data_IF_983883603581
#
_entry.id   IF_983883603581
#
_cell.length_a   1.000
_cell.length_b   1.000
_cell.length_c   1.000
_cell.angle_alpha   90.00
_cell.angle_beta   90.00
_cell.angle_gamma   90.00
#
_symmetry.space_group_name_H-M   'P 1'
#
loop_
_entity.id
_entity.type
_entity.pdbx_description
1 polymer ?
#
# COMPACT_ATOMS: atom_id res chain seq x y z
N UNK A 1 -34.54 3.64 38.44
CA UNK A 1 -35.55 3.04 39.28
C UNK A 1 -34.41 3.67 40.59
N UNK A 2 -35.55 4.48 41.34
CA UNK A 2 -34.87 5.66 42.19
C UNK A 2 -34.06 4.22 43.39
N UNK A 3 -33.19 4.06 43.81
CA UNK A 3 -33.10 3.51 45.39
C UNK A 3 -32.95 4.24 46.51
N UNK A 4 -32.55 5.15 46.25
CA UNK A 4 -32.30 6.15 47.74
C UNK A 4 -33.35 5.59 48.70
N UNK A 5 -34.89 5.18 48.51
CA UNK A 5 -35.46 4.37 49.69
C UNK A 5 -35.03 3.20 50.11
N UNK A 6 -34.31 2.10 49.78
CA UNK A 6 -33.88 1.15 50.13
C UNK A 6 -32.60 1.18 51.19
N UNK A 7 -32.69 0.43 51.84
CA UNK A 7 -32.02 -0.34 53.38
C UNK A 7 -29.86 -0.12 52.85
N UNK A 8 -29.30 0.14 53.63
CA UNK A 8 -27.83 0.05 53.38
C UNK A 8 -27.25 -1.25 53.10
N UNK A 9 -28.16 -2.16 53.41
CA UNK A 9 -27.70 -3.62 53.45
C UNK A 9 -27.14 -4.33 52.52
N UNK A 10 -26.43 -3.30 51.52
CA UNK A 10 -25.07 -3.66 50.50
C UNK A 10 -26.02 -3.98 48.97
N UNK A 11 -27.24 -4.10 48.40
CA UNK A 11 -27.87 -4.31 47.44
C UNK A 11 -28.66 -3.19 46.24
N UNK A 12 -28.01 -1.95 46.38
CA UNK A 12 -28.54 -1.08 45.55
C UNK A 12 -27.89 -1.28 44.07
N UNK A 13 -28.46 -2.25 43.37
CA UNK A 13 -28.74 -2.66 41.90
C UNK A 13 -29.63 -2.91 41.03
N UNK A 14 -29.56 -3.32 39.41
CA UNK A 14 -30.21 -3.81 38.92
C UNK A 14 -29.44 -5.18 38.62
N UNK A 15 -30.00 -6.30 38.57
CA UNK A 15 -29.22 -7.56 37.13
C UNK A 15 -30.35 -7.41 36.43
N UNK A 16 -29.92 -7.16 35.01
CA UNK A 16 -30.23 -7.64 33.95
C UNK A 16 -30.65 -8.95 33.65
N UNK A 17 -32.08 -9.54 32.85
CA UNK A 17 -32.27 -10.55 32.51
C UNK A 17 -30.88 -11.76 31.36
N UNK A 18 -30.62 -12.03 32.09
CA UNK A 18 -29.77 -13.05 31.84
C UNK A 18 -29.87 -14.46 30.29
N UNK A 19 -29.52 -13.92 29.68
CA UNK A 19 -29.66 -14.77 27.95
C UNK A 19 -28.41 -15.10 27.44
N UNK A 20 -28.68 -16.31 26.95
CA UNK A 20 -27.82 -16.83 25.86
C UNK A 20 -28.34 -16.68 24.31
N UNK A 21 -27.71 -15.37 23.72
CA UNK A 21 -27.94 -15.33 22.27
C UNK A 21 -26.86 -15.96 21.23
N UNK A 22 -27.74 -16.27 19.93
CA UNK A 22 -27.24 -16.85 19.08
C UNK A 22 -26.39 -16.07 18.08
N UNK A 23 -26.67 -14.82 17.84
CA UNK A 23 -25.94 -13.74 16.87
C UNK A 23 -26.17 -12.78 17.61
N UNK A 24 -25.25 -11.98 16.73
CA UNK A 24 -25.36 -10.54 16.75
C UNK A 24 -27.33 -10.15 16.25
N UNK A 25 -27.75 -10.62 15.75
CA UNK A 25 -28.73 -10.15 14.88
C UNK A 25 -30.57 -10.92 15.63
N UNK A 26 -29.66 -12.32 16.53
CA UNK A 26 -30.94 -12.86 17.77
C UNK A 26 -32.05 -12.26 17.49
N UNK A 27 -33.35 -12.15 16.92
CA UNK A 27 -34.27 -12.16 17.57
C UNK A 27 -35.48 -13.54 17.50
N UNK A 28 -34.91 -14.63 17.98
CA UNK A 28 -35.25 -15.99 18.03
C UNK A 28 -35.51 -16.30 19.42
N UNK A 29 -34.12 -15.78 20.27
CA UNK A 29 -34.09 -15.95 21.49
C UNK A 29 -35.10 -14.79 21.97
N UNK A 30 -35.31 -13.68 22.08
CA UNK A 30 -36.11 -12.51 22.35
C UNK A 30 -36.89 -12.21 20.99
N UNK A 31 -37.95 -12.69 20.81
CA UNK A 31 -39.09 -12.33 19.93
C UNK A 31 -39.25 -10.57 19.75
N UNK A 32 -39.37 -10.45 18.52
CA UNK A 32 -39.24 -8.97 18.85
C UNK A 32 -38.66 -8.02 19.55
N UNK A 33 -37.33 -7.82 19.91
CA UNK A 33 -36.93 -7.63 20.89
C UNK A 33 -37.19 -5.79 20.80
N UNK A 34 -37.35 -5.21 21.91
CA UNK A 34 -37.91 -3.63 22.08
C UNK A 34 -36.69 -2.89 22.02
N UNK A 35 -36.60 -1.62 21.19
CA UNK A 35 -35.51 -0.49 21.02
C UNK A 35 -34.83 -0.19 22.25
N UNK A 36 -33.98 -0.75 22.44
CA UNK A 36 -32.74 -0.17 23.77
C UNK A 36 -33.11 -1.20 25.14
N UNK A 37 -33.64 -2.78 25.17
CA UNK A 37 -33.49 -3.61 25.28
C UNK A 37 -32.50 -3.91 25.99
N UNK A 38 -31.96 -3.91 27.26
CA UNK A 38 -30.36 -4.34 27.99
C UNK A 38 -30.98 -6.00 28.52
N UNK A 39 -29.97 -6.64 28.25
CA UNK A 39 -29.87 -8.14 28.55
C UNK A 39 -28.40 -8.05 29.06
N UNK A 40 -28.18 -9.29 30.00
CA UNK A 40 -26.47 -9.53 29.86
C UNK A 40 -26.44 -11.48 29.38
N UNK A 41 -25.59 -11.30 27.78
CA UNK A 41 -25.43 -11.96 27.23
C UNK A 41 -24.73 -12.86 28.16
N UNK A 42 -24.89 -14.27 28.15
CA UNK A 42 -24.02 -15.49 28.67
C UNK A 42 -22.45 -16.16 28.04
N UNK A 43 -22.81 -15.82 26.58
CA UNK A 43 -21.58 -15.93 26.01
C UNK A 43 -21.40 -17.24 25.99
N UNK A 44 -22.65 -18.28 26.03
CA UNK A 44 -22.79 -19.98 26.76
C UNK A 44 -23.28 -20.33 24.57
N UNK A 45 -23.92 -19.72 24.15
CA UNK A 45 -24.32 -20.11 22.77
C UNK A 45 -23.40 -19.56 21.52
N UNK A 46 -24.37 -19.32 20.40
CA UNK A 46 -23.58 -18.86 19.23
C UNK A 46 -22.85 -17.60 19.31
N UNK A 47 -23.26 -16.71 20.13
CA UNK A 47 -23.04 -15.19 20.32
C UNK A 47 -21.91 -15.00 21.35
N UNK A 48 -20.75 -15.38 21.80
CA UNK A 48 -19.74 -15.58 22.64
C UNK A 48 -19.16 -14.50 23.51
N UNK A 49 -19.56 -13.27 22.97
CA UNK A 49 -19.44 -11.86 23.80
C UNK A 49 -20.04 -11.69 25.10
N UNK A 50 -19.63 -12.51 25.91
CA UNK A 50 -20.13 -11.91 27.44
C UNK A 50 -20.28 -10.73 28.03
N UNK A 51 -21.75 -10.42 29.05
CA UNK A 51 -21.71 -9.18 29.17
C UNK A 51 -23.10 -8.63 28.60
N UNK A 52 -23.25 -7.01 29.68
CA UNK A 52 -24.17 -6.16 29.00
C UNK A 52 -24.39 -6.05 27.13
N UNK A 53 -25.76 -6.27 26.66
CA UNK A 53 -25.85 -5.89 25.91
C UNK A 53 -27.12 -5.15 25.35
N UNK A 54 -27.58 -4.17 24.58
CA UNK A 54 -28.29 -3.27 24.17
C UNK A 54 -29.13 -4.07 22.87
N UNK A 55 -30.33 -4.04 22.65
CA UNK A 55 -30.59 -4.16 21.19
C UNK A 55 -31.06 -2.66 20.53
N UNK A 56 -30.20 -2.27 19.41
CA UNK A 56 -30.35 -1.02 18.67
C UNK A 56 -31.42 -0.80 17.61
N UNK A 57 -32.25 -1.92 17.38
CA UNK A 57 -33.26 -1.41 16.19
C UNK A 57 -32.73 -3.12 15.46
N UNK A 58 -31.66 -3.07 14.85
CA UNK A 58 -31.16 -3.55 14.13
C UNK A 58 -30.34 -4.92 14.75
N UNK A 59 -29.39 -4.65 15.47
CA UNK A 59 -28.88 -5.90 16.28
C UNK A 59 -28.57 -5.27 17.61
N UNK A 60 -27.65 -6.59 18.46
CA UNK A 60 -27.46 -6.29 19.71
C UNK A 60 -26.09 -6.04 19.61
N UNK A 61 -25.56 -4.75 20.23
CA UNK A 61 -24.63 -4.14 20.64
C UNK A 61 -24.16 -4.44 22.25
N UNK A 62 -22.90 -4.17 22.21
CA UNK A 62 -22.29 -4.73 23.61
C UNK A 62 -22.45 -3.34 24.31
N UNK A 63 -23.33 -3.46 25.51
CA UNK A 63 -23.42 -2.32 26.52
C UNK A 63 -21.61 -2.29 27.21
N UNK A 64 -21.03 -1.12 26.54
CA UNK A 64 -19.55 -1.14 27.23
C UNK A 64 -19.19 -0.66 28.49
N UNK A 65 -18.24 -1.16 28.97
CA UNK A 65 -17.40 -1.06 30.58
C UNK A 65 -16.67 -0.08 30.35
N UNK A 66 -16.47 0.20 29.12
CA UNK A 66 -15.27 1.19 28.99
C UNK A 66 -15.41 2.19 30.23
N UNK A 67 -14.09 2.56 30.58
CA UNK A 67 -13.31 3.38 31.59
C UNK A 67 -14.08 5.04 31.14
N UNK A 68 -14.48 5.36 32.09
CA UNK A 68 -14.81 7.08 31.60
C UNK A 68 -13.80 7.61 31.88
N UNK A 69 -12.46 7.07 32.04
CA UNK A 69 -11.45 7.98 32.29
C UNK A 69 -10.88 9.01 30.81
N UNK A 70 -10.24 9.87 30.91
CA UNK A 70 -9.44 10.52 29.86
C UNK A 70 -8.82 9.78 29.32
N UNK A 71 -8.56 10.32 27.98
CA UNK A 71 -7.45 9.34 27.08
C UNK A 71 -6.21 9.75 27.59
N UNK A 72 -5.56 9.40 27.37
CA UNK A 72 -4.05 9.96 28.09
C UNK A 72 -2.61 8.42 27.53
N UNK A 73 -1.63 9.27 26.63
CA UNK A 73 -0.64 8.15 25.97
C UNK A 73 0.24 9.24 26.83
N UNK A 74 1.83 8.32 26.72
CA UNK A 74 2.92 8.62 27.37
C UNK A 74 3.80 9.40 26.05
N UNK A 75 3.83 9.24 24.67
CA UNK A 75 4.33 9.22 23.26
C UNK A 75 3.70 8.98 22.41
N UNK A 76 4.13 9.29 21.05
CA UNK A 76 3.64 9.23 19.60
C UNK A 76 5.02 8.17 18.87
N UNK A 77 4.60 7.10 18.10
CA UNK A 77 5.92 7.02 17.52
C UNK A 77 6.10 7.22 16.29
N UNK A 78 6.05 8.30 15.61
CA UNK A 78 5.63 8.67 14.49
C UNK A 78 6.80 8.09 13.62
N UNK A 79 8.50 8.00 13.40
CA UNK A 79 9.11 7.30 13.30
C UNK A 79 9.17 5.54 12.78
N UNK A 80 7.81 5.07 13.43
CA UNK A 80 7.38 3.29 13.48
C UNK A 80 6.13 3.43 12.49
N UNK A 81 5.36 4.46 12.23
CA UNK A 81 4.22 5.10 11.35
C UNK A 81 4.26 3.93 9.88
N UNK A 82 3.29 3.10 10.14
CA UNK A 82 3.06 2.01 8.82
C UNK A 82 2.22 2.63 7.93
N UNK A 83 2.05 2.25 6.50
CA UNK A 83 0.76 1.98 5.47
C UNK A 83 0.85 1.31 4.22
N UNK A 84 -0.68 0.95 4.34
CA UNK A 84 -0.79 -0.17 3.42
C UNK A 84 -2.50 -0.01 3.28
N UNK A 85 -1.80 0.11 0.69
CA UNK A 85 -1.04 0.18 0.49
C UNK A 85 0.04 0.75 0.31
N UNK A 86 1.26 -0.13 0.30
CA UNK A 86 2.64 0.49 0.71
C UNK A 86 2.94 1.72 0.01
N UNK A 87 2.75 2.03 -1.16
CA UNK A 87 3.09 2.53 -2.46
C UNK A 87 1.86 3.99 -2.96
N UNK A 88 2.32 5.52 -3.20
CA UNK A 88 1.18 5.88 -3.88
C UNK A 88 1.70 5.98 -5.05
N UNK A 89 0.95 6.08 -6.06
CA UNK A 89 1.07 6.28 -7.74
C UNK A 89 0.46 7.86 -8.24
N UNK A 90 1.12 8.84 -8.34
CA UNK A 90 1.00 10.36 -8.66
C UNK A 90 -0.94 10.17 -9.61
N UNK A 91 -1.53 11.02 -9.42
CA UNK A 91 -2.57 11.28 -10.05
C UNK A 91 -3.64 9.85 -10.03
N UNK A 92 -3.61 8.44 -8.99
CA UNK A 92 -4.43 7.61 -8.98
C UNK A 92 -5.11 7.59 -7.58
N UNK A 93 -6.16 7.62 -7.52
CA UNK A 93 -6.72 7.17 -6.18
C UNK A 93 -6.50 6.47 -5.34
N UNK A 94 -5.80 6.72 -3.96
CA UNK A 94 -5.35 6.45 -2.82
C UNK A 94 -6.34 5.91 -2.11
N UNK A 95 -7.09 4.54 -1.55
CA UNK A 95 -7.44 4.31 -0.37
C UNK A 95 -6.75 3.44 0.44
N UNK A 96 -6.35 3.70 1.73
CA UNK A 96 -6.01 2.47 2.58
C UNK A 96 -5.56 3.38 3.61
N UNK A 97 -4.89 2.49 4.63
CA UNK A 97 -4.92 2.66 6.24
C UNK A 97 -3.49 3.36 6.86
N UNK A 98 -3.34 4.34 7.69
CA UNK A 98 -2.09 4.26 7.93
C UNK A 98 -2.08 4.18 9.54
N UNK A 99 -0.61 3.49 10.23
CA UNK A 99 -0.92 3.52 11.45
C UNK A 99 0.27 4.01 11.89
N UNK A 100 -0.60 4.88 13.35
CA UNK A 100 0.66 5.42 14.16
C UNK A 100 0.81 5.00 15.64
N UNK A 101 2.09 4.10 16.12
CA UNK A 101 2.03 3.27 17.44
C UNK A 101 2.29 4.37 18.22
N UNK A 102 1.45 4.07 19.56
CA UNK A 102 2.03 4.76 20.83
C UNK A 102 2.30 3.60 21.95
N UNK A 103 2.87 4.95 23.04
CA UNK A 103 3.54 3.70 24.28
C UNK A 103 2.50 4.94 25.56
N UNK A 104 2.22 3.90 26.86
CA UNK A 104 1.43 4.47 27.77
C UNK A 104 -0.03 4.76 27.53
N UNK A 105 -0.49 4.37 26.78
CA UNK A 105 -2.50 4.21 26.83
C UNK A 105 -2.73 3.45 27.82
N UNK A 106 -3.59 4.38 28.49
CA UNK A 106 -3.98 3.93 29.66
C UNK A 106 -5.71 3.33 29.48
N UNK A 107 -6.36 3.23 28.63
CA UNK A 107 -7.70 2.22 28.23
C UNK A 107 -8.61 3.06 27.85
N UNK A 108 -8.48 4.52 28.14
CA UNK A 108 -9.70 5.70 27.59
C UNK A 108 -10.02 5.89 26.01
N UNK A 109 -11.32 6.17 26.19
CA UNK A 109 -11.97 6.19 24.79
C UNK A 109 -11.57 7.63 24.55
N UNK A 110 -11.30 7.28 22.85
CA UNK A 110 -11.06 8.57 21.89
C UNK A 110 -11.94 8.84 20.69
N UNK A 111 -12.21 10.01 20.58
CA UNK A 111 -13.09 10.21 19.02
C UNK A 111 -12.50 10.05 17.92
N UNK A 112 -13.31 10.26 16.87
CA UNK A 112 -13.25 10.46 15.43
C UNK A 112 -12.22 11.35 15.36
N UNK A 113 -11.05 11.98 14.45
CA UNK A 113 -10.38 12.97 14.34
C UNK A 113 -10.88 13.94 13.37
N UNK A 114 -10.59 14.92 12.79
CA UNK A 114 -10.80 15.89 11.61
C UNK A 114 -9.55 15.68 10.38
N UNK A 115 -9.57 15.13 9.39
CA UNK A 115 -9.11 15.53 8.33
C UNK A 115 -7.91 16.37 8.15
N UNK A 116 -6.74 15.73 7.80
CA UNK A 116 -5.35 15.99 8.11
C UNK A 116 -4.22 16.16 7.05
N UNK A 117 -4.66 16.90 6.04
CA UNK A 117 -3.79 16.68 4.70
C UNK A 117 -2.40 16.45 5.13
N UNK A 118 -1.54 15.81 3.56
CA UNK A 118 -0.61 15.90 3.60
C UNK A 118 0.12 16.91 3.29
N UNK A 119 1.61 17.39 3.94
CA UNK A 119 2.68 18.24 2.80
C UNK A 119 3.69 17.96 2.61
N UNK A 120 4.31 18.29 1.42
CA UNK A 120 5.39 17.94 0.55
C UNK A 120 4.68 16.73 -0.77
N UNK A 121 4.22 15.51 -0.93
CA UNK A 121 3.28 15.00 -1.52
C UNK A 121 2.25 15.03 -1.32
N UNK A 122 1.66 16.19 -1.47
CA UNK A 122 0.34 16.93 -1.80
C UNK A 122 -1.09 15.73 -2.17
N UNK A 123 -2.14 16.05 -1.76
CA UNK A 123 -3.55 15.29 -1.99
C UNK A 123 -4.07 13.95 -1.73
N UNK A 124 -2.85 14.00 -0.29
CA UNK A 124 -3.47 12.65 0.65
C UNK A 124 -4.34 13.42 2.06
N UNK A 125 -5.32 12.82 2.71
CA UNK A 125 -5.32 13.49 3.85
C UNK A 125 -5.53 11.89 4.43
N UNK A 126 -5.41 11.85 6.03
CA UNK A 126 -5.53 11.00 6.98
C UNK A 126 -6.69 11.55 8.24
N UNK A 127 -7.32 10.38 8.40
CA UNK A 127 -8.91 10.68 9.05
C UNK A 127 -8.12 9.40 10.59
N UNK A 128 -8.08 9.86 11.78
CA UNK A 128 -8.26 9.58 13.08
C UNK A 128 -9.71 8.75 12.93
N UNK A 129 -9.65 7.50 13.32
CA UNK A 129 -10.76 6.60 13.36
C UNK A 129 -10.87 6.84 14.76
N UNK A 130 -11.94 6.58 15.31
CA UNK A 130 -12.52 6.36 17.11
C UNK A 130 -12.48 5.23 17.41
N UNK A 131 -11.99 4.97 18.38
CA UNK A 131 -11.63 3.86 19.43
C UNK A 131 -11.32 4.14 20.64
N UNK A 132 -10.41 2.83 21.11
CA UNK A 132 -9.80 2.57 22.71
C UNK A 132 -8.59 2.71 22.96
N UNK A 133 -8.03 3.24 23.58
CA UNK A 133 -6.24 2.95 24.08
C UNK A 133 -6.13 1.96 24.32
N UNK A 134 -5.07 1.04 24.45
CA UNK A 134 -4.42 -0.42 24.63
C UNK A 134 -3.95 -0.03 26.66
N UNK A 135 -4.03 -0.37 27.40
CA UNK A 135 -3.39 -0.55 28.98
C UNK A 135 -1.86 -0.59 28.40
N UNK A 136 -0.72 0.08 28.46
CA UNK A 136 0.41 -0.02 27.29
C UNK A 136 0.48 0.21 26.15
N UNK A 137 1.28 -0.09 25.32
CA UNK A 137 1.63 0.04 24.45
C UNK A 137 0.53 0.14 22.89
N UNK A 138 0.20 0.87 22.10
CA UNK A 138 -0.83 0.49 21.48
C UNK A 138 -0.53 1.71 20.36
N UNK A 139 -2.17 1.11 19.20
CA UNK A 139 -1.78 1.86 17.53
C UNK A 139 -3.32 2.96 17.25
N UNK A 140 -2.48 4.12 16.71
CA UNK A 140 -3.87 5.17 16.33
C UNK A 140 -3.72 4.58 14.55
N UNK A 141 -5.34 4.15 14.35
CA UNK A 141 -5.53 3.81 13.05
C UNK A 141 -6.35 4.99 12.62
N UNK A 142 -5.74 5.31 11.21
CA UNK A 142 -6.15 6.63 10.40
C UNK A 142 -6.42 5.92 9.10
N UNK A 143 -8.19 6.10 8.36
CA UNK A 143 -7.98 6.25 7.14
C UNK A 143 -7.18 7.24 6.45
N UNK A 144 -6.59 6.67 5.39
CA UNK A 144 -5.51 7.20 4.51
C UNK A 144 -6.00 7.16 3.31
N UNK A 145 -6.14 8.65 2.44
CA UNK A 145 -7.23 8.41 1.72
C UNK A 145 -6.80 10.02 0.61
N UNK A 146 -6.92 9.87 -0.82
CA UNK A 146 -6.86 10.87 -1.57
C UNK A 146 -6.49 11.02 -2.98
N UNK A 147 -5.82 11.45 -3.57
CA UNK A 147 -4.97 11.11 -4.86
C UNK A 147 -3.58 12.33 -4.84
N UNK A 148 -2.84 11.38 -4.50
CA UNK A 148 -1.79 12.68 -4.71
C UNK A 148 -0.86 12.78 -5.59
N UNK A 149 0.09 13.80 -5.53
CA UNK A 149 0.40 14.86 -6.18
C UNK A 149 1.89 14.43 -7.08
N UNK A 150 2.31 13.22 -6.13
CA UNK A 150 3.21 12.89 -6.60
C UNK A 150 3.54 11.09 -6.14
N UNK A 151 4.10 10.69 -7.16
CA UNK A 151 4.19 8.81 -6.99
C UNK A 151 5.72 8.90 -5.25
N UNK A 152 5.40 8.00 -4.76
CA UNK A 152 6.31 6.99 -4.15
C UNK A 152 8.21 7.19 -4.67
N UNK A 153 8.79 7.39 -4.22
CA UNK A 153 9.06 8.06 -2.80
C UNK A 153 9.16 9.37 -2.36
N UNK A 154 8.05 9.79 -2.93
CA UNK A 154 7.85 11.96 -2.67
C UNK A 154 7.51 11.25 -1.33
N UNK A 155 8.03 11.84 0.05
CA UNK A 155 7.19 11.72 1.11
C UNK A 155 6.44 12.59 1.21
N UNK A 156 5.03 11.99 1.91
CA UNK A 156 3.84 12.52 2.10
C UNK A 156 3.96 12.70 3.44
N UNK A 157 4.26 13.84 4.20
CA UNK A 157 4.34 14.46 5.50
C UNK A 157 2.84 14.82 6.08
N UNK A 158 2.54 14.18 7.60
CA UNK A 158 1.55 14.55 8.40
C UNK A 158 2.19 15.27 9.74
N UNK A 159 1.66 16.23 9.77
CA UNK A 159 1.56 16.72 11.26
C UNK A 159 0.24 16.30 12.00
N UNK A 160 0.86 15.12 13.28
CA UNK A 160 -0.38 14.35 13.83
C UNK A 160 -0.03 14.73 15.54
N UNK A 161 -2.04 15.39 15.68
CA UNK A 161 -1.60 15.16 17.33
C UNK A 161 -3.01 14.88 17.31
N UNK A 162 -2.18 14.38 19.01
CA UNK A 162 -3.45 13.32 19.42
C UNK A 162 -3.35 13.58 20.79
N UNK A 163 -4.06 13.95 21.87
CA UNK A 163 -4.17 14.52 22.77
C UNK A 163 -3.28 16.03 23.51
N UNK A 164 -1.97 15.46 23.82
CA UNK A 164 -1.24 16.00 24.56
C UNK A 164 0.21 15.96 23.45
N UNK A 165 0.09 15.18 22.72
CA UNK A 165 1.47 14.47 22.10
C UNK A 165 1.39 15.24 20.12
N UNK A 166 2.46 15.58 19.61
CA UNK A 166 2.55 15.98 18.39
C UNK A 166 4.02 15.37 17.82
N UNK A 167 3.70 14.71 16.51
CA UNK A 167 4.77 14.07 15.69
C UNK A 167 4.93 14.67 14.31
N UNK A 168 5.50 15.09 13.41
CA UNK A 168 5.24 14.23 11.80
C UNK A 168 5.61 12.94 11.49
N UNK A 169 4.56 12.03 11.09
CA UNK A 169 4.66 11.19 10.36
C UNK A 169 4.80 11.36 8.93
N UNK A 170 5.91 10.29 8.44
CA UNK A 170 6.72 10.78 7.03
C UNK A 170 6.50 9.46 6.08
N UNK A 171 5.53 9.43 5.19
CA UNK A 171 5.07 8.68 4.46
C UNK A 171 6.27 7.78 3.19
N UNK A 172 6.89 7.42 2.79
CA UNK A 172 8.19 7.94 1.58
C UNK A 172 7.39 7.08 0.39
N UNK A 173 6.48 5.38 1.15
CA UNK A 173 6.45 4.45 0.09
C UNK A 173 7.72 3.26 0.70
N UNK A 174 6.85 2.07 0.34
CA UNK A 174 7.80 1.00 0.24
C UNK A 174 8.84 0.90 -1.37
N UNK A 175 9.67 1.47 -0.83
CA UNK A 175 11.26 1.35 -1.92
C UNK A 175 11.83 -0.28 -1.73
N UNK A 176 12.08 -0.68 -2.59
CA UNK A 176 12.81 -1.52 -2.72
C UNK A 176 14.47 -1.76 -1.43
N UNK A 177 14.14 -2.48 -0.45
CA UNK A 177 15.09 -2.36 0.13
C UNK A 177 16.54 -2.56 -0.44
N UNK A 178 17.91 -2.24 0.08
CA UNK A 178 19.04 -2.84 -0.25
C UNK A 178 19.51 -4.33 -0.44
N UNK A 179 19.44 -4.50 -1.57
CA UNK A 179 19.73 -6.39 -2.08
C UNK A 179 18.42 -6.89 -2.20
N UNK A 180 17.41 -6.30 -2.30
CA UNK A 180 15.74 -6.64 -2.23
C UNK A 180 16.01 -6.99 -3.82
N UNK A 181 15.60 -8.30 -4.43
CA UNK A 181 15.44 -8.32 -5.62
C UNK A 181 14.24 -8.86 -6.51
N UNK A 182 13.55 -7.90 -7.06
CA UNK A 182 12.05 -7.81 -8.03
C UNK A 182 12.39 -9.07 -9.37
N UNK A 183 11.50 -9.91 -9.50
CA UNK A 183 11.51 -10.35 -10.91
C UNK A 183 9.85 -10.04 -11.10
N UNK A 184 10.45 -10.27 -12.89
CA UNK A 184 9.35 -9.89 -13.26
C UNK A 184 8.77 -10.98 -14.73
N UNK A 185 7.66 -11.10 -14.87
CA UNK A 185 7.37 -12.16 -16.26
C UNK A 185 6.20 -11.56 -16.70
N UNK A 186 6.45 -11.38 -18.10
CA UNK A 186 4.38 -11.30 -18.92
C UNK A 186 4.89 -12.08 -20.34
N UNK A 187 4.22 -11.76 -21.25
CA UNK A 187 4.50 -12.44 -22.31
C UNK A 187 3.62 -11.18 -23.40
N UNK A 188 3.46 -11.26 -24.85
CA UNK A 188 2.90 -10.62 -25.53
C UNK A 188 2.98 -11.16 -26.85
N UNK A 189 2.00 -11.46 -27.32
CA UNK A 189 2.08 -12.80 -28.58
C UNK A 189 2.48 -11.80 -29.97
N UNK A 190 3.18 -12.68 -30.81
CA UNK A 190 4.39 -11.92 -32.03
C UNK A 190 3.30 -10.98 -33.09
N UNK A 191 2.22 -11.62 -33.40
CA UNK A 191 1.54 -10.86 -34.58
C UNK A 191 0.48 -9.87 -33.91
N UNK A 192 0.53 -9.38 -32.20
CA UNK A 192 0.07 -8.18 -32.02
C UNK A 192 0.55 -6.88 -31.63
N UNK A 193 2.11 -6.77 -31.70
CA UNK A 193 2.87 -5.54 -31.08
C UNK A 193 3.83 -5.65 -32.33
N UNK A 194 3.81 -4.37 -32.73
CA UNK A 194 4.58 -4.00 -34.27
C UNK A 194 5.95 -3.39 -34.03
N UNK A 195 6.90 -2.90 -34.62
CA UNK A 195 8.05 -2.65 -34.49
C UNK A 195 7.32 -1.32 -34.28
N UNK A 196 8.54 -0.43 -33.31
CA UNK A 196 8.19 1.10 -32.92
C UNK A 196 6.92 1.12 -31.40
N UNK A 197 6.16 0.21 -31.42
CA UNK A 197 5.35 0.12 -30.35
C UNK A 197 6.24 -0.32 -28.79
N UNK A 198 5.65 0.01 -27.49
CA UNK A 198 5.62 -0.02 -26.26
C UNK A 198 5.08 -1.35 -26.00
N UNK A 199 5.66 -1.78 -24.78
CA UNK A 199 5.34 -3.04 -24.21
C UNK A 199 4.27 -2.41 -23.25
N UNK A 200 4.18 -1.32 -22.40
CA UNK A 200 3.46 -0.70 -21.86
C UNK A 200 1.47 -0.82 -22.54
N UNK A 201 1.56 -0.94 -23.70
CA UNK A 201 0.29 -0.30 -24.61
C UNK A 201 -0.53 -2.37 -24.43
N UNK A 202 0.46 -3.06 -24.15
CA UNK A 202 -0.20 -4.22 -24.07
C UNK A 202 0.00 -5.06 -22.57
N UNK A 203 0.90 -4.26 -21.90
CA UNK A 203 1.47 -5.07 -20.18
C UNK A 203 1.33 -3.89 -19.69
N UNK A 204 0.24 -3.79 -18.62
CA UNK A 204 -0.02 -2.76 -17.67
C UNK A 204 0.50 -3.03 -16.64
N UNK A 205 1.06 -3.86 -16.15
CA UNK A 205 1.94 -4.32 -14.79
C UNK A 205 3.31 -3.82 -15.08
N UNK A 206 3.58 -3.38 -15.89
CA UNK A 206 5.26 -3.00 -16.31
C UNK A 206 6.02 -2.72 -14.40
N UNK A 207 6.98 -2.88 -14.33
CA UNK A 207 7.38 -2.93 -13.25
C UNK A 207 8.01 -1.39 -12.80
N UNK A 208 7.21 -0.66 -11.85
CA UNK A 208 7.90 0.73 -11.89
C UNK A 208 8.92 0.70 -10.14
N UNK A 209 9.72 1.31 -10.08
CA UNK A 209 10.57 1.64 -9.34
C UNK A 209 10.74 3.30 -9.16
N UNK A 210 10.45 3.59 -8.32
CA UNK A 210 10.57 5.57 -7.86
C UNK A 210 9.62 6.29 -8.82
N UNK A 211 8.24 5.51 -9.71
CA UNK A 211 8.07 6.28 -9.97
C UNK A 211 8.61 6.30 -12.09
N UNK A 212 9.73 5.79 -12.07
CA UNK A 212 10.07 5.02 -13.23
C UNK A 212 9.61 3.82 -13.62
N UNK A 213 8.98 3.71 -14.76
CA UNK A 213 8.02 2.54 -15.19
C UNK A 213 9.33 2.04 -16.01
N UNK A 214 10.05 1.15 -16.00
CA UNK A 214 10.75 0.07 -16.78
C UNK A 214 10.21 -0.57 -17.85
N UNK A 215 10.36 0.05 -19.10
CA UNK A 215 9.73 -0.37 -20.41
C UNK A 215 10.38 -0.87 -21.54
N UNK A 216 10.13 -1.62 -22.62
CA UNK A 216 10.71 -1.94 -23.95
C UNK A 216 9.96 -1.48 -25.01
N UNK A 217 10.82 -0.99 -26.06
CA UNK A 217 10.35 -0.76 -27.26
C UNK A 217 10.52 -1.78 -28.32
N UNK A 218 9.62 -2.44 -29.10
CA UNK A 218 9.98 -3.28 -29.94
C UNK A 218 10.76 -2.82 -31.01
N UNK A 219 11.65 -3.21 -31.63
CA UNK A 219 12.92 -2.61 -32.81
C UNK A 219 12.72 -3.73 -33.70
N UNK A 220 12.87 -3.50 -34.79
CA UNK A 220 13.25 -4.60 -36.02
C UNK A 220 14.31 -5.46 -35.88
N UNK A 221 13.01 -6.39 -36.42
CA UNK A 221 14.08 -7.82 -36.46
C UNK A 221 13.53 -9.20 -35.62
N UNK A 222 12.08 -9.49 -35.75
CA UNK A 222 11.68 -10.19 -34.90
C UNK A 222 11.63 -10.40 -32.92
N UNK A 223 11.76 -10.96 -32.08
CA UNK A 223 11.97 -10.98 -31.04
C UNK A 223 13.03 -10.00 -30.41
N UNK A 224 12.95 -8.85 -31.09
CA UNK A 224 13.85 -7.92 -30.38
C UNK A 224 13.73 -6.59 -29.91
N UNK A 225 14.39 -6.46 -28.72
CA UNK A 225 13.42 -5.31 -27.66
C UNK A 225 14.81 -3.99 -27.03
N UNK A 226 14.65 -2.68 -27.32
CA UNK A 226 15.14 -1.98 -26.79
C UNK A 226 14.71 -1.26 -25.29
N UNK A 227 15.09 -1.29 -24.33
CA UNK A 227 15.29 -0.90 -23.21
C UNK A 227 14.99 0.60 -23.23
N UNK A 228 13.38 1.13 -22.59
CA UNK A 228 13.11 2.40 -22.33
C UNK A 228 12.69 2.75 -21.13
N UNK A 229 13.16 3.81 -20.49
CA UNK A 229 12.09 4.53 -19.14
C UNK A 229 11.37 5.18 -19.32
N UNK A 230 10.57 5.09 -18.61
CA UNK A 230 9.58 6.14 -18.70
C UNK A 230 8.65 6.68 -17.44
N UNK A 231 9.08 8.18 -17.33
CA UNK A 231 8.48 8.95 -16.15
C UNK A 231 7.58 9.30 -15.71
N UNK A 232 7.07 8.23 -14.57
CA UNK A 232 5.36 8.63 -14.17
C UNK A 232 5.11 9.30 -13.66
N UNK A 233 6.42 10.20 -12.43
CA UNK A 233 6.07 11.31 -11.76
C UNK A 233 5.61 12.48 -12.54
N UNK A 234 5.14 13.44 -11.43
CA UNK A 234 5.05 15.08 -11.59
C UNK A 234 6.60 15.81 -12.24
N UNK A 235 7.64 15.21 -11.53
CA UNK A 235 8.84 16.18 -11.37
C UNK A 235 9.68 15.95 -12.31
N UNK A 236 10.86 16.37 -13.03
CA UNK A 236 12.17 15.62 -13.98
C UNK A 236 12.80 14.71 -13.18
N UNK A 237 13.32 13.43 -13.43
CA UNK A 237 13.94 12.92 -13.17
C UNK A 237 15.72 12.95 -13.41
N UNK A 238 16.14 12.93 -12.31
CA UNK A 238 17.87 12.91 -13.10
C UNK A 238 18.45 11.47 -12.69
N UNK A 239 19.10 11.05 -14.12
CA UNK A 239 19.20 9.82 -14.32
C UNK A 239 20.53 9.57 -15.08
N UNK A 240 21.67 8.43 -14.33
CA UNK A 240 22.37 7.89 -14.74
C UNK A 240 22.51 6.76 -14.82
N UNK A 241 22.85 6.52 -16.33
CA UNK A 241 23.12 4.68 -16.37
C UNK A 241 23.67 4.12 -17.59
N UNK A 242 24.43 3.13 -16.81
CA UNK A 242 25.44 2.11 -18.12
C UNK A 242 24.71 1.28 -18.66
N UNK A 243 24.62 0.45 -19.46
CA UNK A 243 24.24 -0.03 -20.25
C UNK A 243 24.99 -1.42 -21.24
N UNK A 244 24.91 -2.18 -20.70
CA UNK A 244 26.10 -3.31 -21.66
C UNK A 244 24.77 -3.99 -22.20
N UNK A 245 25.20 -4.64 -24.03
CA UNK A 245 24.05 -5.21 -24.48
C UNK A 245 25.28 -5.52 -25.75
N UNK A 246 24.82 -7.16 -25.96
CA UNK A 246 25.24 -7.57 -27.50
C UNK A 246 25.94 -7.00 -28.40
N UNK A 247 24.74 -6.26 -29.08
CA UNK A 247 24.58 -5.77 -30.44
C UNK A 247 25.73 -5.11 -30.78
N UNK A 248 26.23 -4.11 -29.75
CA UNK A 248 27.37 -3.00 -30.04
C UNK A 248 28.55 -3.65 -29.88
N UNK A 249 28.12 -4.64 -28.98
CA UNK A 249 29.53 -5.00 -28.39
C UNK A 249 30.38 -3.61 -27.17
N UNK A 250 30.00 -2.65 -27.38
CA UNK A 250 30.10 -1.56 -26.26
C UNK A 250 29.03 -1.10 -24.88
N UNK A 251 30.27 -1.07 -23.68
CA UNK A 251 29.13 -0.26 -22.66
C UNK A 251 29.10 0.62 -23.19
N UNK A 252 27.50 1.57 -22.98
CA UNK A 252 27.19 2.81 -22.68
C UNK A 252 27.59 3.39 -21.22
N UNK A 253 27.88 4.45 -21.15
CA UNK A 253 27.72 5.65 -19.76
C UNK A 253 27.24 6.74 -20.20
N UNK A 254 26.07 6.94 -19.51
CA UNK A 254 25.43 8.32 -19.74
C UNK A 254 24.59 8.39 -18.60
N UNK A 255 24.04 10.16 -18.77
CA UNK A 255 23.13 10.40 -17.66
C UNK A 255 22.57 11.83 -18.69
N UNK A 256 21.63 11.69 -17.76
CA UNK A 256 20.54 12.89 -18.58
C UNK A 256 19.34 13.40 -17.34
N UNK A 257 18.71 14.01 -17.70
CA UNK A 257 17.26 14.22 -17.21
C UNK A 257 16.48 13.85 -17.85
N UNK A 258 14.75 13.27 -17.38
CA UNK A 258 13.88 12.85 -17.89
C UNK A 258 12.61 13.45 -16.91
N UNK A 259 11.85 14.42 -18.32
CA UNK A 259 10.91 14.64 -17.57
C UNK A 259 9.90 14.00 -17.63
N UNK A 260 8.76 15.05 -16.59
CA UNK A 260 7.28 14.01 -16.68
C UNK A 260 6.42 13.53 -17.60
N UNK A 261 6.00 12.34 -17.63
CA UNK A 261 5.54 12.34 -18.60
C UNK A 261 5.88 11.93 -20.26
N UNK A 262 7.40 11.34 -19.92
CA UNK A 262 8.15 11.31 -21.32
C UNK A 262 9.10 10.15 -21.29
N UNK A 263 9.52 9.49 -22.09
CA UNK A 263 10.09 8.50 -22.43
C UNK A 263 11.84 8.78 -23.12
N UNK A 264 12.30 8.12 -22.22
CA UNK A 264 13.76 7.96 -22.78
C UNK A 264 14.68 6.48 -23.06
N UNK A 265 15.19 6.81 -24.44
CA UNK A 265 16.07 5.46 -24.77
C UNK A 265 17.18 5.37 -24.01
N UNK A 266 17.02 4.20 -22.98
CA UNK A 266 17.74 4.05 -22.24
C UNK A 266 18.83 2.81 -22.86
N UNK A 267 18.59 2.45 -24.34
CA UNK A 267 19.12 1.47 -24.78
C UNK A 267 20.04 1.96 -25.72
N UNK A 268 20.16 3.17 -25.95
CA UNK A 268 21.16 3.47 -26.94
C UNK A 268 22.29 2.82 -28.21
N UNK A 269 20.84 2.06 -28.55
CA UNK A 269 21.41 0.88 -29.87
C UNK A 269 21.24 -0.56 -29.65
N UNK A 270 21.86 -0.88 -27.80
CA UNK A 270 21.66 -1.79 -27.64
C UNK A 270 20.33 -2.63 -27.52
N UNK A 271 20.09 -3.87 -27.98
CA UNK A 271 18.95 -4.65 -27.73
C UNK A 271 18.78 -6.06 -27.03
N UNK A 272 17.89 -6.28 -26.84
CA UNK A 272 17.11 -7.78 -25.77
C UNK A 272 16.55 -8.45 -26.72
N UNK A 273 17.41 -9.66 -27.22
CA UNK A 273 16.58 -10.08 -28.25
C UNK A 273 16.66 -12.12 -28.07
N UNK A 274 15.57 -12.69 -28.54
CA UNK A 274 16.27 -14.52 -28.55
C UNK A 274 15.12 -14.65 -29.93
N UNK A 275 16.23 -15.13 -31.09
CA UNK A 275 16.08 -15.96 -32.17
C UNK A 275 16.77 -17.55 -31.55
N UNK A 276 16.40 -18.41 -32.51
CA UNK A 276 17.31 -19.69 -32.32
C UNK A 276 19.20 -19.23 -32.18
N UNK A 277 19.07 -18.09 -33.52
CA UNK A 277 20.95 -18.15 -33.63
C UNK A 277 21.44 -16.70 -32.61
N UNK A 278 20.67 -16.54 -31.54
CA UNK A 278 21.26 -15.40 -30.93
C UNK A 278 19.92 -14.80 -29.98
N UNK A 279 20.98 -15.38 -28.76
CA UNK A 279 20.12 -15.72 -27.63
C UNK A 279 20.93 -13.93 -26.82
N UNK A 280 20.60 -13.00 -26.17
CA UNK A 280 21.25 -11.88 -25.67
C UNK A 280 20.02 -11.27 -24.39
N UNK A 281 20.92 -10.89 -23.63
CA UNK A 281 20.41 -10.54 -22.18
C UNK A 281 21.09 -9.11 -22.50
N UNK A 282 20.45 -7.98 -22.30
CA UNK A 282 20.79 -6.73 -21.57
C UNK A 282 21.14 -6.69 -20.56
N UNK A 283 22.34 -6.08 -19.60
CA UNK A 283 22.02 -5.42 -18.50
C UNK A 283 22.21 -4.00 -18.29
N UNK A 284 21.73 -3.46 -17.42
CA UNK A 284 21.46 -2.22 -17.04
C UNK A 284 22.57 -1.75 -15.19
N UNK A 285 23.18 -0.73 -15.16
CA UNK A 285 23.11 -0.19 -14.08
C UNK A 285 22.37 1.12 -14.08
N UNK A 286 21.24 1.80 -12.88
CA UNK A 286 20.33 2.57 -13.18
C UNK A 286 20.63 3.54 -11.60
N UNK A 287 21.41 5.00 -12.09
CA UNK A 287 21.29 5.67 -10.64
C UNK A 287 20.07 6.71 -11.04
N UNK A 288 19.10 7.02 -9.81
CA UNK A 288 17.95 7.91 -9.54
C UNK A 288 18.03 8.67 -8.66
N UNK A 289 17.94 9.76 -9.25
CA UNK A 289 18.30 11.30 -8.48
C UNK A 289 19.75 11.40 -7.91
N UNK A 290 20.70 10.66 -8.17
CA UNK A 290 22.20 10.63 -7.66
C UNK A 290 22.07 9.81 -6.48
N UNK A 291 20.96 8.74 -5.68
CA UNK A 291 21.39 8.53 -4.52
C UNK A 291 20.79 7.24 -4.40
N UNK A 292 20.26 6.80 -5.45
CA UNK A 292 19.81 5.44 -5.79
C UNK A 292 19.87 4.75 -6.69
N UNK A 293 21.03 3.35 -6.58
CA UNK A 293 21.79 2.46 -7.71
C UNK A 293 20.63 0.92 -7.78
N UNK A 294 19.99 1.10 -8.80
CA UNK A 294 20.00 -0.66 -9.20
C UNK A 294 20.47 -0.84 -10.37
N UNK A 295 20.51 -2.41 -10.43
CA UNK A 295 20.92 -3.26 -11.66
C UNK A 295 19.61 -3.90 -11.98
N UNK A 296 19.29 -3.93 -13.63
CA UNK A 296 18.37 -4.28 -14.13
C UNK A 296 18.85 -5.12 -15.51
N UNK A 297 18.01 -6.35 -15.28
CA UNK A 297 18.81 -7.24 -16.72
C UNK A 297 16.95 -7.58 -17.14
N UNK A 298 17.39 -7.38 -18.88
CA UNK A 298 16.18 -7.42 -19.53
C UNK A 298 16.51 -8.89 -20.05
N UNK A 299 15.58 -9.64 -20.34
CA UNK A 299 15.65 -10.56 -21.11
C UNK A 299 14.57 -11.42 -22.02
N UNK A 300 14.02 -10.94 -23.22
CA UNK A 300 12.96 -11.42 -24.09
C UNK A 300 13.61 -12.85 -24.55
N UNK A 301 12.55 -13.55 -24.68
CA UNK A 301 12.75 -15.08 -25.41
C UNK A 301 11.54 -15.56 -26.40
N UNK A 302 11.39 -16.25 -26.93
CA UNK A 302 10.74 -16.70 -27.76
C UNK A 302 9.97 -18.17 -27.12
N UNK A 303 8.77 -18.72 -27.17
CA UNK A 303 8.33 -19.82 -26.52
C UNK A 303 8.53 -20.99 -27.59
N UNK A 304 8.72 -20.97 -28.58
CA UNK A 304 9.45 -22.07 -29.73
C UNK A 304 10.80 -22.06 -29.89
N UNK A 305 11.76 -22.99 -29.88
CA UNK A 305 12.88 -23.10 -30.31
C UNK A 305 13.76 -23.21 -31.73
N UNK A 306 12.66 -22.41 -32.78
CA UNK A 306 13.08 -22.53 -33.76
C UNK A 306 12.78 -21.58 -34.78
N UNK A 307 12.50 -20.85 -35.84
CA UNK A 307 12.41 -19.42 -36.52
C UNK A 307 11.26 -19.00 -35.51
N UNK A 308 10.51 -18.02 -35.42
CA UNK A 308 9.11 -17.97 -34.59
C UNK A 308 8.16 -17.28 -35.34
N UNK A 309 7.04 -18.26 -35.67
CA UNK A 309 6.01 -17.60 -36.29
C UNK A 309 5.40 -16.54 -35.63
N UNK A 310 4.26 -16.03 -36.29
CA UNK A 310 3.30 -14.77 -35.62
C UNK A 310 2.19 -14.91 -34.48
N UNK A 311 2.05 -16.55 -34.50
CA UNK A 311 1.41 -16.77 -33.23
C UNK A 311 2.49 -17.18 -31.91
N UNK A 312 3.72 -17.23 -31.91
CA UNK A 312 4.68 -17.55 -30.79
C UNK A 312 4.74 -16.12 -29.95
N UNK A 313 4.74 -16.21 -28.75
CA UNK A 313 4.84 -15.47 -27.69
C UNK A 313 6.26 -14.92 -27.23
N UNK A 314 6.55 -13.35 -27.14
CA UNK A 314 7.66 -12.95 -26.79
C UNK A 314 7.23 -12.99 -25.33
N UNK A 315 8.32 -13.57 -24.72
CA UNK A 315 8.25 -14.15 -23.09
C UNK A 315 9.03 -12.83 -22.66
N UNK A 316 8.82 -11.75 -22.21
CA UNK A 316 9.53 -10.60 -21.60
C UNK A 316 9.72 -11.03 -19.94
N UNK A 317 11.30 -10.55 -19.69
CA UNK A 317 11.67 -11.31 -18.57
C UNK A 317 12.43 -9.88 -17.71
N UNK A 318 12.31 -9.43 -16.67
CA UNK A 318 12.88 -8.42 -15.71
C UNK A 318 13.83 -9.18 -14.39
N UNK A 319 14.91 -8.88 -14.39
CA UNK A 319 15.41 -8.35 -12.67
C UNK A 319 15.47 -7.04 -12.52
N UNK A 320 15.38 -6.59 -11.38
CA UNK A 320 15.84 -5.47 -10.23
C UNK A 320 16.23 -5.55 -9.25
N UNK A 321 17.67 -5.13 -9.29
CA UNK A 321 17.90 -5.20 -7.70
C UNK A 321 18.37 -3.90 -7.15
N UNK A 322 17.88 -3.15 -6.11
CA UNK A 322 18.75 -2.29 -5.11
C UNK A 322 19.73 -2.76 -4.97
N UNK A 323 20.51 -1.31 -5.35
CA UNK A 323 22.20 -1.49 -4.65
C UNK A 323 22.46 -0.89 -3.79
N UNK A 324 21.84 0.46 -4.04
CA UNK A 324 22.13 1.38 -2.73
C UNK A 324 20.72 2.28 -2.98
#
# INVERSE_FOLDING_TARGET
MDVASLPDNGKKGFLGPKVALKSSIDQITIPAPALGLLIYNLGTDGLQTEGYHYWNGNEWRVFNSSTTISPSIQGLQCSDATFNPPVFIAGVPYNGVMIVPYSGGNGGAYPSGIPIPSSGNTGLTVKLRPGYLANGNGELVYDLRGTPSQSSPSPANFNISFLNQNCIVNLTGEIMSIGQIYGYYNKIQQSVITDGQYASIFLSDLPLIEGLRIDLKKVAGGFTYAPYLYNTTSNTLNLGWQIEGYSSGSVVSTSGTLTNNSYLDVGQGNTASWNPHTSRVIKMNLIINKIRWYRIDFYSVSDTQTAPGPSDYHNIRMTIQRVQ
#
